data_IF_798376576629
#
_entry.id   IF_798376576629
#
_cell.length_a   1.000
_cell.length_b   1.000
_cell.length_c   1.000
_cell.angle_alpha   90.00
_cell.angle_beta   90.00
_cell.angle_gamma   90.00
#
_symmetry.space_group_name_H-M   'P 1'
#
loop_
_entity.id
_entity.type
_entity.pdbx_description
1 polymer ?
#
# COMPACT_ATOMS: atom_id res chain seq x y z
N UNK A 1 2.71 -5.33 -14.10
CA UNK A 1 3.02 -6.11 -12.61
C UNK A 1 1.87 -6.89 -11.79
N UNK A 2 1.82 -8.41 -11.64
CA UNK A 2 0.80 -8.86 -11.18
C UNK A 2 1.20 -8.37 -9.50
N UNK A 3 0.01 -8.24 -8.85
CA UNK A 3 0.31 -7.87 -7.33
C UNK A 3 -0.84 -8.67 -6.77
N UNK A 4 -0.45 -9.49 -5.46
CA UNK A 4 -1.33 -10.12 -5.16
C UNK A 4 -1.49 -10.39 -3.18
N UNK A 5 -2.30 -10.63 -2.55
CA UNK A 5 -2.08 -10.92 -0.95
C UNK A 5 -1.79 -12.51 -1.12
N UNK A 6 -2.06 -13.42 -2.28
CA UNK A 6 -1.75 -14.64 -1.85
C UNK A 6 -0.51 -14.89 -2.07
N UNK A 7 0.44 -16.24 -1.39
CA UNK A 7 1.46 -15.90 -1.60
C UNK A 7 1.66 -17.57 -2.93
N UNK A 8 0.76 -17.97 -3.03
CA UNK A 8 1.28 -18.77 -4.54
C UNK A 8 -0.32 -17.98 -5.49
N UNK A 9 -0.26 -17.69 -6.74
CA UNK A 9 -1.18 -17.56 -7.44
C UNK A 9 -1.56 -18.53 -8.46
N UNK A 10 -2.81 -19.10 -8.92
CA UNK A 10 -3.11 -20.17 -9.44
C UNK A 10 -2.84 -20.11 -11.10
N UNK A 11 -2.82 -21.28 -11.56
CA UNK A 11 -2.27 -20.85 -12.79
C UNK A 11 -0.61 -20.23 -13.08
N UNK A 12 0.21 -19.72 -12.40
CA UNK A 12 1.66 -19.00 -12.64
C UNK A 12 2.11 -20.09 -11.62
N UNK A 13 3.82 -20.12 -11.94
CA UNK A 13 4.40 -20.63 -11.75
C UNK A 13 5.75 -19.95 -11.63
N UNK A 14 6.51 -19.64 -10.13
CA UNK A 14 7.23 -18.76 -9.78
C UNK A 14 8.65 -19.42 -10.28
N UNK A 15 9.40 -18.23 -10.92
CA UNK A 15 10.27 -19.02 -11.55
C UNK A 15 12.01 -18.24 -11.10
N UNK A 16 11.46 -17.26 -10.56
CA UNK A 16 12.73 -16.18 -9.72
C UNK A 16 12.28 -15.65 -8.43
N UNK A 17 12.95 -15.70 -7.35
CA UNK A 17 12.57 -14.86 -6.16
C UNK A 17 13.73 -13.91 -5.85
N UNK A 18 13.48 -12.32 -6.00
CA UNK A 18 14.22 -11.16 -6.03
C UNK A 18 14.06 -10.71 -4.71
N UNK A 19 13.32 -10.85 -3.88
CA UNK A 19 13.84 -10.27 -2.50
C UNK A 19 12.49 -9.86 -1.78
N UNK A 20 12.85 -9.32 -0.81
CA UNK A 20 11.39 -7.64 -0.14
C UNK A 20 11.33 -7.04 -1.00
N UNK A 21 10.20 -6.44 -1.07
CA UNK A 21 9.81 -4.98 -1.78
C UNK A 21 8.80 -4.55 -1.27
N UNK A 22 9.00 -2.94 -0.39
CA UNK A 22 8.72 -2.34 0.70
C UNK A 22 8.16 -1.01 -0.07
N UNK A 23 6.88 -0.65 0.36
CA UNK A 23 6.76 1.53 0.04
C UNK A 23 5.80 1.96 1.18
N UNK A 24 6.24 3.01 1.85
CA UNK A 24 5.36 3.56 2.58
C UNK A 24 5.19 5.30 2.44
N UNK A 25 4.18 5.31 3.04
CA UNK A 25 3.60 6.88 3.27
C UNK A 25 3.35 7.57 4.40
N UNK A 26 3.46 8.65 4.72
CA UNK A 26 3.48 9.13 6.19
C UNK A 26 2.57 10.47 6.00
N UNK A 27 1.55 10.46 6.87
CA UNK A 27 0.25 11.46 7.00
C UNK A 27 0.64 12.05 7.80
N UNK A 28 0.08 13.13 8.57
CA UNK A 28 0.20 14.43 9.14
C UNK A 28 -1.26 14.89 9.71
N UNK A 29 -1.62 14.80 10.96
CA UNK A 29 -3.10 15.48 11.50
C UNK A 29 -3.25 16.74 11.12
N UNK A 30 -2.43 17.55 10.34
CA UNK A 30 -2.91 18.69 9.98
C UNK A 30 -3.24 18.66 8.43
N UNK A 31 -2.92 17.52 7.53
CA UNK A 31 -3.61 17.21 6.71
C UNK A 31 -5.27 16.54 7.15
N UNK A 32 -5.35 16.21 7.93
CA UNK A 32 -6.88 15.14 8.86
C UNK A 32 -7.41 16.84 8.74
N UNK A 33 -7.22 17.75 9.42
CA UNK A 33 -7.41 19.15 10.09
C UNK A 33 -8.12 19.88 8.89
N UNK A 34 -7.42 19.93 7.74
CA UNK A 34 -8.05 20.62 6.45
C UNK A 34 -9.54 19.80 6.27
N UNK A 35 -9.22 18.47 6.17
CA UNK A 35 -10.32 17.93 5.75
C UNK A 35 -11.72 17.78 6.99
N UNK A 36 -11.37 17.98 7.97
CA UNK A 36 -12.18 17.94 8.93
C UNK A 36 -12.95 19.24 9.05
N UNK A 37 -12.33 20.44 8.74
CA UNK A 37 -13.53 21.45 8.36
C UNK A 37 -13.93 21.59 7.12
N UNK A 38 -13.84 20.32 6.07
CA UNK A 38 -14.71 20.21 4.88
C UNK A 38 -15.88 19.51 5.78
N UNK A 39 -15.73 18.59 6.96
CA UNK A 39 -16.80 17.29 7.07
C UNK A 39 -18.03 17.97 8.64
N UNK A 40 -18.45 19.91 8.56
CA UNK A 40 -19.10 20.01 9.54
C UNK A 40 -20.14 19.05 10.04
N UNK A 41 -20.43 18.59 9.10
CA UNK A 41 -22.16 17.90 9.41
C UNK A 41 -22.49 16.45 8.94
N UNK A 42 -21.62 15.20 9.30
CA UNK A 42 -21.66 14.06 9.29
C UNK A 42 -22.06 13.62 10.69
N UNK A 43 -23.16 13.39 10.73
CA UNK A 43 -23.39 12.51 12.18
C UNK A 43 -23.52 11.31 11.36
N UNK A 44 -22.73 10.32 12.25
CA UNK A 44 -22.84 8.83 12.46
C UNK A 44 -22.75 8.19 11.14
N UNK A 45 -21.94 8.70 10.00
CA UNK A 45 -21.48 8.26 8.54
C UNK A 45 -20.16 8.00 8.62
N UNK A 46 -19.44 7.58 7.65
CA UNK A 46 -18.30 7.28 6.82
C UNK A 46 -17.69 8.71 6.67
N UNK A 47 -16.74 8.78 7.27
CA UNK A 47 -16.07 10.26 7.29
C UNK A 47 -14.87 10.08 5.93
N UNK A 48 -15.66 10.69 4.89
CA UNK A 48 -15.21 10.44 3.21
C UNK A 48 -13.81 11.09 3.07
N UNK A 49 -13.03 12.43 3.43
CA UNK A 49 -12.03 13.22 3.56
C UNK A 49 -11.31 12.09 3.87
N UNK A 50 -11.31 11.24 5.05
CA UNK A 50 -10.18 10.51 5.96
C UNK A 50 -10.08 9.47 5.21
N UNK A 51 -11.42 8.81 3.93
CA UNK A 51 -11.25 7.79 3.11
C UNK A 51 -10.88 7.44 2.37
N UNK A 52 -10.64 8.69 1.61
CA UNK A 52 -10.08 9.56 0.13
C UNK A 52 -8.03 9.49 0.77
N UNK A 53 -8.32 10.23 1.41
CA UNK A 53 -7.02 10.42 2.16
C UNK A 53 -6.30 9.06 2.45
N UNK A 54 -7.14 7.79 3.14
CA UNK A 54 -6.67 6.76 2.97
C UNK A 54 -6.60 5.89 1.61
N UNK A 55 -7.06 6.08 0.74
CA UNK A 55 -7.35 5.98 -0.42
C UNK A 55 -5.89 6.16 -1.21
N UNK A 56 -5.70 7.53 -1.26
CA UNK A 56 -4.36 8.27 -1.72
C UNK A 56 -2.85 7.41 -1.02
N UNK A 57 -3.11 7.45 0.11
CA UNK A 57 -2.14 7.10 0.92
C UNK A 57 -1.83 5.55 0.39
N UNK A 58 -2.50 4.33 0.35
CA UNK A 58 -2.37 3.09 0.10
C UNK A 58 -1.83 3.28 -1.23
N UNK A 59 -2.35 3.53 -2.23
CA UNK A 59 -2.02 4.18 -3.78
C UNK A 59 -0.66 4.63 -3.84
N UNK A 60 0.18 5.37 -3.09
CA UNK A 60 1.01 5.97 -3.15
C UNK A 60 2.32 4.47 -2.68
N UNK A 61 1.61 4.11 -1.36
CA UNK A 61 2.63 3.18 -0.63
C UNK A 61 2.73 2.19 -1.83
N UNK A 62 1.73 1.65 -2.49
CA UNK A 62 1.66 0.33 -3.21
C UNK A 62 2.67 0.73 -4.77
N UNK A 63 2.44 2.12 -4.78
CA UNK A 63 3.35 2.66 -6.52
C UNK A 63 4.87 2.46 -5.77
N UNK A 64 4.95 3.10 -4.42
CA UNK A 64 6.19 2.84 -3.49
C UNK A 64 7.09 1.70 -3.98
N UNK A 65 6.25 0.68 -3.51
CA UNK A 65 6.35 -0.49 -3.79
C UNK A 65 7.11 -1.36 -4.51
N UNK A 66 5.61 -1.15 -5.75
CA UNK A 66 5.99 -1.15 -6.97
C UNK A 66 7.05 -1.02 -7.91
N UNK A 67 7.54 0.46 -7.66
CA UNK A 67 8.51 0.93 -8.65
C UNK A 67 9.52 0.33 -7.83
N UNK A 68 10.16 -0.40 -6.68
CA UNK A 68 10.95 -1.27 -6.01
C UNK A 68 11.45 -2.41 -6.41
N UNK A 69 10.18 -3.18 -6.81
CA UNK A 69 10.04 -4.24 -7.72
C UNK A 69 10.34 -3.98 -8.98
N UNK A 70 10.08 -3.13 -9.61
CA UNK A 70 10.55 -3.10 -11.07
C UNK A 70 11.66 -2.97 -11.21
N UNK A 71 12.46 -1.95 -10.48
CA UNK A 71 13.90 -1.58 -10.40
C UNK A 71 15.01 -2.94 -10.08
N UNK A 72 14.37 -3.97 -9.21
CA UNK A 72 14.80 -5.26 -9.11
C UNK A 72 14.58 -6.57 -10.45
N UNK A 73 13.61 -5.82 -11.74
CA UNK A 73 12.88 -6.68 -12.77
C UNK A 73 12.21 -7.95 -12.13
N UNK A 74 11.13 -7.32 -11.17
CA UNK A 74 10.33 -8.81 -11.26
C UNK A 74 8.99 -7.89 -11.90
N UNK A 75 7.93 -8.89 -12.51
CA UNK A 75 6.82 -8.86 -12.70
C UNK A 75 5.37 -9.37 -11.98
N UNK A 76 5.92 -9.71 -10.85
CA UNK A 76 4.91 -10.03 -10.04
C UNK A 76 5.28 -9.43 -8.39
N UNK A 77 4.31 -8.93 -7.18
CA UNK A 77 4.47 -9.11 -5.97
C UNK A 77 3.69 -9.67 -5.47
N UNK A 78 3.84 -11.10 -4.71
CA UNK A 78 3.36 -12.05 -3.97
C UNK A 78 3.04 -11.65 -2.53
N UNK A 79 2.83 -12.18 -1.85
CA UNK A 79 2.10 -12.19 -0.12
C UNK A 79 2.32 -10.39 0.39
N UNK A 80 1.40 -9.65 -0.19
CA UNK A 80 1.39 -8.33 0.19
C UNK A 80 0.28 -8.00 1.13
N UNK A 81 0.88 -6.98 1.69
CA UNK A 81 0.53 -7.04 3.35
C UNK A 81 0.78 -5.89 3.64
N UNK A 82 -0.09 -4.81 3.92
CA UNK A 82 -0.35 -3.50 4.74
C UNK A 82 0.06 -3.36 6.41
N UNK A 83 0.85 -2.62 7.15
CA UNK A 83 0.63 -1.77 7.96
C UNK A 83 0.15 -0.67 8.32
N UNK A 84 -0.14 -0.04 9.51
CA UNK A 84 -0.09 1.39 9.75
C UNK A 84 -0.22 1.38 11.43
N UNK A 85 1.04 2.34 11.33
CA UNK A 85 1.53 2.25 12.55
C UNK A 85 1.56 4.31 12.70
N UNK A 86 1.57 4.02 14.00
CA UNK A 86 1.49 5.79 14.82
C UNK A 86 2.96 5.94 14.73
N UNK A 87 4.02 6.80 13.46
CA UNK A 87 5.28 7.32 14.29
C UNK A 87 5.33 8.62 15.13
N UNK A 88 4.64 9.34 15.05
CA UNK A 88 4.60 10.69 15.75
C UNK A 88 3.49 11.38 16.60
N UNK A 89 3.26 11.68 17.47
CA UNK A 89 2.32 12.54 18.25
C UNK A 89 1.63 13.24 16.91
N UNK A 90 0.50 12.87 16.19
CA UNK A 90 -0.62 13.19 15.10
C UNK A 90 0.82 12.79 13.51
N UNK A 91 1.07 12.04 13.59
CA UNK A 91 1.49 11.49 12.31
C UNK A 91 1.23 9.94 12.26
N UNK A 92 0.95 9.03 11.09
CA UNK A 92 0.87 7.85 10.93
C UNK A 92 1.33 7.63 9.80
N UNK A 93 1.86 6.30 9.55
CA UNK A 93 2.15 5.76 8.45
C UNK A 93 1.64 4.39 8.04
N UNK A 94 1.48 4.41 6.57
CA UNK A 94 0.86 3.38 5.85
C UNK A 94 2.20 2.80 5.60
N UNK A 95 2.61 1.39 5.66
CA UNK A 95 3.14 0.67 5.23
C UNK A 95 2.85 -0.57 4.19
N UNK A 96 3.63 -0.63 3.06
CA UNK A 96 3.17 -1.77 2.08
C UNK A 96 4.16 -3.08 2.04
N UNK A 97 4.27 -4.14 2.49
CA UNK A 97 5.49 -4.51 1.44
C UNK A 97 5.09 -6.29 1.02
N UNK A 98 6.18 -6.56 0.39
CA UNK A 98 5.53 -8.33 0.12
C UNK A 98 6.98 -8.87 -0.41
N UNK A 99 6.73 -9.45 -1.57
CA UNK A 99 8.02 -10.48 -1.86
C UNK A 99 8.17 -10.09 -3.66
N UNK A 100 9.02 -9.51 -4.38
CA UNK A 100 9.27 -9.60 -5.56
C UNK A 100 9.48 -11.05 -6.36
N UNK A 101 9.07 -11.30 -7.42
CA UNK A 101 9.21 -12.38 -8.13
C UNK A 101 8.93 -12.57 -9.54
N UNK A 102 9.78 -13.45 -10.21
CA UNK A 102 9.26 -13.50 -11.33
C UNK A 102 8.38 -14.53 -11.59
N UNK A 103 7.06 -14.70 -12.44
CA UNK A 103 6.30 -15.59 -12.44
C UNK A 103 6.07 -15.89 -14.12
N UNK A 104 5.68 -17.03 -14.33
CA UNK A 104 5.49 -17.58 -15.69
C UNK A 104 4.12 -18.35 -15.89
N UNK A 105 3.10 -18.58 -17.28
CA UNK A 105 1.78 -19.10 -17.12
C UNK A 105 2.58 -20.75 -16.86
N UNK A 106 1.26 -21.22 -16.25
CA UNK A 106 1.57 -22.91 -16.39
C UNK A 106 0.94 -24.19 -17.22
#
# INVERSE_FOLDING_TARGET
MLISNMEIVPGKRIVKHLGLVQGSTVRAKHAGRDIMASFKNVFGGELKGYTELLSESRDEAIARMTQQAQTLGANAVINVRFSTSSIAAGASEIFVYGTAVIVEDR
#
